data_IF_597082566452
#
_entry.id   IF_597082566452
#
_cell.length_a   1.000
_cell.length_b   1.000
_cell.length_c   1.000
_cell.angle_alpha   90.00
_cell.angle_beta   90.00
_cell.angle_gamma   90.00
#
_symmetry.space_group_name_H-M   'P 1'
#
loop_
_entity.id
_entity.type
_entity.pdbx_description
1 polymer ?
#
# COMPACT_ATOMS: atom_id res chain seq x y z
N UNK A 1 -3.56 -13.80 4.54
CA UNK A 1 -4.87 -14.37 5.83
C UNK A 1 -4.20 -15.74 4.84
N UNK A 2 -4.06 -16.87 5.84
CA UNK A 2 -3.98 -18.19 6.03
C UNK A 2 -5.18 -19.38 5.55
N UNK A 3 -5.41 -20.00 4.96
CA UNK A 3 -6.69 -21.18 5.01
C UNK A 3 -6.03 -22.40 5.41
N UNK A 4 -6.22 -23.14 6.20
CA UNK A 4 -6.15 -24.53 6.45
C UNK A 4 -7.34 -25.05 6.23
N UNK A 5 -6.54 -26.38 5.36
CA UNK A 5 -7.97 -27.33 4.70
C UNK A 5 -7.64 -28.66 5.38
N UNK A 6 -8.39 -30.00 5.01
CA UNK A 6 -8.40 -31.00 4.93
C UNK A 6 -9.00 -31.85 4.04
N UNK A 7 -8.28 -32.45 3.22
CA UNK A 7 -8.56 -32.91 1.89
C UNK A 7 -8.26 -34.30 1.40
N UNK A 8 -9.23 -35.44 0.82
CA UNK A 8 -8.95 -36.47 0.99
C UNK A 8 -8.65 -36.60 -0.33
N UNK A 9 -7.88 -37.37 -1.16
CA UNK A 9 -8.14 -38.05 -2.52
C UNK A 9 -8.63 -39.38 -2.95
N UNK A 10 -9.29 -39.53 -3.06
CA UNK A 10 -9.88 -41.48 -3.42
C UNK A 10 -9.16 -42.04 -4.16
N UNK A 11 -8.61 -41.65 -5.76
CA UNK A 11 -7.42 -42.17 -6.23
C UNK A 11 -6.03 -42.35 -6.04
N UNK A 12 -5.98 -42.27 -4.74
CA UNK A 12 -4.79 -42.54 -3.61
C UNK A 12 -5.01 -42.97 -2.52
N UNK A 13 -6.51 -43.12 -2.28
CA UNK A 13 -6.62 -43.43 -0.63
C UNK A 13 -6.04 -42.61 0.33
N UNK A 14 -5.36 -41.18 0.37
CA UNK A 14 -4.71 -40.60 1.12
C UNK A 14 -5.64 -39.21 1.45
N UNK A 15 -5.14 -39.19 2.76
CA UNK A 15 -5.20 -37.59 3.42
C UNK A 15 -4.28 -36.78 3.69
N UNK A 16 -4.68 -35.39 3.06
CA UNK A 16 -3.52 -34.28 3.11
C UNK A 16 -3.86 -32.81 3.60
N UNK A 17 -3.54 -32.43 4.40
CA UNK A 17 -3.54 -30.66 5.04
C UNK A 17 -3.37 -30.40 3.82
N UNK A 18 -4.14 -29.43 3.13
CA UNK A 18 -3.52 -27.92 1.83
C UNK A 18 -3.22 -26.37 2.94
N UNK A 19 -2.71 -25.67 2.59
CA UNK A 19 -2.44 -24.52 2.80
C UNK A 19 -2.71 -23.43 1.97
N UNK A 20 -3.70 -22.49 1.83
CA UNK A 20 -3.57 -21.51 0.65
C UNK A 20 -3.49 -20.23 1.61
N UNK A 21 -2.26 -19.41 1.09
CA UNK A 21 -2.17 -18.51 1.26
C UNK A 21 -2.49 -17.06 0.26
N UNK A 22 -3.38 -16.52 1.22
CA UNK A 22 -4.03 -14.71 0.58
C UNK A 22 -3.10 -13.80 0.95
N UNK A 23 -3.26 -12.98 -0.53
CA UNK A 23 -2.54 -11.59 -0.84
C UNK A 23 -3.07 -10.46 0.42
N UNK A 24 -2.16 -9.64 1.04
CA UNK A 24 -2.36 -8.50 1.97
C UNK A 24 -3.73 -7.85 1.51
N UNK A 25 -4.46 -7.75 2.57
CA UNK A 25 -5.35 -6.66 1.80
C UNK A 25 -5.58 -5.52 3.27
N UNK A 26 -5.29 -4.11 2.66
CA UNK A 26 -5.66 -3.07 3.35
C UNK A 26 -6.72 -2.47 3.40
N UNK A 27 -7.23 -2.61 4.73
CA UNK A 27 -8.06 -1.89 5.54
C UNK A 27 -8.00 -0.37 5.57
N UNK A 28 -8.53 0.87 5.20
CA UNK A 28 -8.67 2.20 5.36
C UNK A 28 -9.55 2.43 6.46
N UNK A 29 -11.40 1.73 6.75
CA UNK A 29 -11.84 2.85 7.11
C UNK A 29 -12.96 1.26 7.64
N UNK A 30 -13.07 1.81 8.88
CA UNK A 30 -14.17 0.57 9.99
C UNK A 30 -15.72 0.63 9.52
N UNK A 31 -16.07 1.20 8.57
CA UNK A 31 -17.55 1.12 8.63
C UNK A 31 -17.57 0.24 7.39
N UNK A 32 -16.08 -0.75 6.46
CA UNK A 32 -16.68 -1.11 5.71
C UNK A 32 -16.44 -2.70 6.19
N UNK A 33 -16.24 -3.43 7.46
CA UNK A 33 -16.21 -4.81 7.96
C UNK A 33 -17.52 -5.90 7.29
N UNK A 34 -18.58 -5.82 6.86
CA UNK A 34 -19.46 -6.51 6.03
C UNK A 34 -18.64 -7.04 4.58
N UNK A 35 -18.30 -5.73 3.51
CA UNK A 35 -17.90 -6.25 2.71
C UNK A 35 -16.20 -6.74 2.39
N UNK A 36 -15.75 -6.66 3.73
CA UNK A 36 -14.69 -7.24 3.77
C UNK A 36 -14.87 -8.67 3.98
N UNK A 37 -15.90 -9.05 5.02
CA UNK A 37 -16.03 -10.42 5.26
C UNK A 37 -16.72 -11.33 3.88
N UNK A 38 -17.58 -10.40 3.54
CA UNK A 38 -17.94 -10.90 1.92
C UNK A 38 -16.90 -11.80 0.81
N UNK A 39 -16.13 -10.24 0.66
CA UNK A 39 -14.82 -10.56 -0.30
C UNK A 39 -14.10 -11.61 0.42
N UNK A 40 -13.40 -12.11 1.69
CA UNK A 40 -12.96 -13.11 2.53
C UNK A 40 -13.68 -14.51 2.65
N UNK A 41 -15.26 -14.34 2.53
CA UNK A 41 -15.81 -15.70 1.39
C UNK A 41 -15.13 -16.03 0.34
N UNK A 42 -15.94 -15.15 -0.52
CA UNK A 42 -15.43 -15.19 -2.01
C UNK A 42 -14.31 -15.59 -2.39
N UNK A 43 -13.23 -14.96 -1.51
CA UNK A 43 -11.76 -15.88 -1.48
C UNK A 43 -11.42 -17.21 -1.43
N UNK A 44 -12.51 -17.86 0.09
CA UNK A 44 -12.14 -18.57 0.10
C UNK A 44 -12.87 -19.72 -0.39
N UNK A 45 -14.05 -19.56 -0.87
CA UNK A 45 -14.89 -20.04 -1.87
C UNK A 45 -13.96 -20.90 -3.13
N UNK A 46 -13.43 -19.10 -3.75
CA UNK A 46 -12.81 -19.91 -5.40
C UNK A 46 -11.37 -20.36 -4.80
N UNK A 47 -10.77 -20.26 -3.54
CA UNK A 47 -9.88 -21.00 -3.46
C UNK A 47 -10.37 -22.47 -3.28
N UNK A 48 -11.23 -23.12 -2.99
CA UNK A 48 -11.66 -24.17 -2.67
C UNK A 48 -12.34 -24.57 -4.17
N UNK A 49 -12.45 -23.97 -4.94
CA UNK A 49 -13.43 -24.23 -6.39
C UNK A 49 -12.02 -24.51 -6.93
N UNK A 50 -10.95 -23.71 -7.23
CA UNK A 50 -9.79 -24.08 -7.91
C UNK A 50 -8.94 -25.08 -7.30
N UNK A 51 -9.17 -25.41 -6.70
CA UNK A 51 -8.42 -26.87 -5.76
C UNK A 51 -9.16 -27.89 -6.65
N UNK A 52 -10.72 -28.12 -6.24
CA UNK A 52 -11.30 -29.13 -6.38
C UNK A 52 -11.41 -29.45 -8.48
N UNK A 53 -11.57 -28.17 -8.95
CA UNK A 53 -11.32 -28.30 -10.46
C UNK A 53 -10.07 -28.95 -11.32
N UNK A 54 -8.56 -28.27 -10.85
CA UNK A 54 -8.09 -28.14 -11.22
C UNK A 54 -7.38 -30.03 -11.94
N UNK A 55 -8.12 -30.98 -11.60
CA UNK A 55 -8.30 -32.32 -12.05
C UNK A 55 -7.04 -33.27 -10.74
N UNK A 56 -6.98 -32.80 -9.67
CA UNK A 56 -6.37 -33.30 -8.79
C UNK A 56 -6.84 -34.34 -7.74
N UNK A 57 -7.97 -34.61 -8.46
CA UNK A 57 -8.82 -35.68 -7.50
C UNK A 57 -9.26 -35.23 -6.22
N UNK A 58 -8.88 -34.28 -5.29
CA UNK A 58 -8.99 -33.69 -3.92
C UNK A 58 -10.27 -33.53 -3.86
N UNK A 59 -10.45 -33.91 -2.93
CA UNK A 59 -11.99 -33.60 -2.20
C UNK A 59 -12.10 -32.98 -0.83
N UNK A 60 -12.71 -31.49 -1.23
CA UNK A 60 -12.55 -30.91 0.45
C UNK A 60 -13.32 -31.61 1.80
N UNK A 61 -12.96 -31.98 2.43
CA UNK A 61 -13.26 -32.48 3.71
C UNK A 61 -13.91 -31.56 4.89
N UNK A 62 -13.02 -30.42 5.38
CA UNK A 62 -13.10 -29.96 6.31
C UNK A 62 -12.39 -28.78 6.10
N UNK A 63 -12.52 -27.41 6.92
CA UNK A 63 -12.30 -25.86 6.97
C UNK A 63 -11.47 -26.78 8.39
N UNK A 64 -10.41 -26.42 8.88
CA UNK A 64 -9.67 -26.46 9.79
C UNK A 64 -9.41 -25.02 10.68
N UNK A 65 -9.13 -24.39 10.23
CA UNK A 65 -8.67 -22.69 10.50
C UNK A 65 -8.15 -21.68 10.00
N UNK A 66 -8.67 -20.76 10.22
CA UNK A 66 -8.55 -19.32 9.17
C UNK A 66 -7.66 -18.73 10.27
N UNK A 67 -6.34 -18.57 9.80
CA UNK A 67 -5.56 -17.21 10.20
C UNK A 67 -5.31 -16.02 9.63
N UNK A 68 -6.09 -14.67 10.40
CA UNK A 68 -6.11 -13.52 9.29
C UNK A 68 -4.92 -12.21 10.62
N UNK A 69 -4.34 -12.37 10.22
CA UNK A 69 -2.89 -11.11 10.19
C UNK A 69 -3.21 -9.99 10.10
N UNK A 70 -3.66 -9.16 11.13
CA UNK A 70 -3.83 -7.57 11.01
C UNK A 70 -2.62 -6.93 11.00
N UNK A 71 -2.26 -6.09 10.55
CA UNK A 71 -1.04 -5.28 11.19
C UNK A 71 -1.49 -3.94 10.36
N UNK A 72 -1.69 -3.17 12.17
CA UNK A 72 -2.10 -1.94 11.85
C UNK A 72 -0.64 -0.86 11.24
N UNK A 73 -1.83 -0.44 10.05
CA UNK A 73 -0.84 0.38 9.03
C UNK A 73 -0.95 2.13 9.66
N UNK A 74 0.46 2.53 9.41
CA UNK A 74 -0.27 4.33 10.09
C UNK A 74 0.23 5.06 8.18
N UNK A 75 -0.77 5.31 8.03
CA UNK A 75 -0.25 6.02 5.96
C UNK A 75 0.31 7.02 6.40
N UNK A 76 1.72 7.51 5.88
CA UNK A 76 2.37 8.83 5.56
C UNK A 76 1.67 9.29 5.19
N UNK A 77 1.48 10.52 6.51
CA UNK A 77 0.73 12.05 6.08
C UNK A 77 2.04 13.03 5.42
N UNK A 78 1.65 13.51 4.23
CA UNK A 78 2.23 14.29 3.48
C UNK A 78 1.47 15.68 3.79
N UNK A 79 2.17 15.94 4.66
CA UNK A 79 2.02 17.38 5.58
C UNK A 79 3.00 18.17 5.37
N UNK A 80 3.96 18.25 6.03
CA UNK A 80 5.11 18.48 6.52
C UNK A 80 6.84 18.36 5.45
N UNK A 81 7.61 19.20 6.10
CA UNK A 81 9.39 18.21 6.20
C UNK A 81 8.78 16.93 6.91
N UNK A 82 9.56 16.48 6.64
CA UNK A 82 10.24 15.10 6.93
C UNK A 82 11.54 14.56 7.07
N UNK A 83 12.48 14.36 8.22
CA UNK A 83 13.62 14.43 8.17
C UNK A 83 14.00 13.20 7.22
N UNK A 84 14.94 13.01 6.58
CA UNK A 84 15.16 12.04 5.87
C UNK A 84 16.51 11.29 6.63
N UNK A 85 16.57 9.71 6.62
CA UNK A 85 17.88 8.83 7.29
C UNK A 85 19.11 9.91 6.75
N UNK A 86 20.08 9.74 7.69
CA UNK A 86 21.65 9.88 7.36
C UNK A 86 21.85 9.44 6.07
N UNK A 87 21.81 8.05 5.87
CA UNK A 87 22.16 7.56 4.46
C UNK A 87 21.69 7.61 3.13
N UNK A 88 20.47 8.01 3.07
CA UNK A 88 19.86 9.17 2.17
C UNK A 88 20.09 10.52 1.71
N UNK A 89 20.39 11.44 3.02
CA UNK A 89 20.55 12.87 2.56
C UNK A 89 22.12 12.38 2.38
N UNK A 90 23.48 11.78 2.50
CA UNK A 90 24.42 11.78 1.97
C UNK A 90 24.59 11.54 0.84
N UNK A 91 23.62 10.36 -0.05
CA UNK A 91 23.19 10.34 -1.28
C UNK A 91 23.09 11.73 -2.43
N UNK A 92 22.63 12.83 -1.35
CA UNK A 92 22.25 13.52 -2.63
C UNK A 92 21.27 13.45 -3.70
N UNK A 93 20.57 12.36 -3.55
CA UNK A 93 20.17 11.71 -4.75
C UNK A 93 18.16 12.66 -4.89
N UNK A 94 17.83 12.63 -3.58
CA UNK A 94 16.23 13.17 -3.01
C UNK A 94 16.30 14.57 -3.04
N UNK A 95 15.23 15.15 -3.28
CA UNK A 95 15.20 16.66 -3.06
C UNK A 95 14.14 16.59 -2.06
N UNK A 96 14.62 17.33 -0.86
CA UNK A 96 13.46 16.96 0.02
C UNK A 96 13.55 18.73 0.94
N UNK A 97 12.28 19.18 0.34
CA UNK A 97 12.13 20.43 0.31
C UNK A 97 11.48 20.57 1.83
N UNK A 98 12.30 22.03 2.59
CA UNK A 98 12.18 22.09 3.90
C UNK A 98 10.98 23.08 3.66
N UNK A 99 9.57 22.36 3.67
CA UNK A 99 8.78 23.39 3.96
C UNK A 99 7.37 23.41 5.72
N UNK A 100 7.53 24.83 6.21
CA UNK A 100 6.38 24.08 7.34
C UNK A 100 5.28 24.43 7.29
N UNK A 101 4.36 24.50 6.11
CA UNK A 101 3.16 24.54 5.73
C UNK A 101 2.73 22.60 5.26
N UNK A 102 1.55 22.43 5.17
CA UNK A 102 0.89 21.76 4.82
C UNK A 102 0.85 21.46 3.17
N UNK A 103 1.82 22.00 2.53
CA UNK A 103 1.66 22.07 1.38
C UNK A 103 2.91 21.70 0.58
N UNK A 104 3.48 20.15 1.14
CA UNK A 104 4.73 19.57 1.08
C UNK A 104 4.63 18.68 -0.36
N UNK A 105 3.07 18.02 -0.73
CA UNK A 105 3.05 17.70 -1.98
C UNK A 105 3.29 19.35 -3.34
N UNK A 106 2.24 19.93 -3.02
CA UNK A 106 2.69 21.09 -3.90
C UNK A 106 4.31 21.89 -3.97
N UNK A 107 4.61 21.58 -3.27
CA UNK A 107 6.35 21.91 -2.95
C UNK A 107 6.95 21.17 -3.84
N UNK A 108 6.82 19.53 -3.39
CA UNK A 108 7.37 18.76 -4.38
C UNK A 108 6.95 18.78 -5.99
N UNK A 109 5.95 18.91 -6.53
CA UNK A 109 5.75 19.07 -7.98
C UNK A 109 6.44 20.30 -8.42
N UNK A 110 6.04 21.51 -7.65
CA UNK A 110 7.15 22.87 -7.80
C UNK A 110 8.72 21.93 -8.10
N UNK A 111 9.25 21.87 -7.58
CA UNK A 111 10.60 21.16 -7.55
C UNK A 111 10.75 20.36 -8.68
N UNK A 112 9.76 19.56 -8.76
CA UNK A 112 10.25 18.95 -10.36
C UNK A 112 9.62 19.36 -11.82
N UNK A 113 8.85 20.75 -11.37
CA UNK A 113 9.03 21.32 -12.49
C UNK A 113 10.12 22.77 -12.58
N UNK A 114 10.24 22.78 -11.67
CA UNK A 114 11.84 24.07 -11.32
C UNK A 114 12.62 23.08 -10.76
N UNK A 115 13.58 22.41 -11.23
CA UNK A 115 14.62 21.71 -11.09
C UNK A 115 15.62 22.60 -9.97
N UNK A 116 16.06 22.41 -8.91
CA UNK A 116 16.94 23.20 -7.77
C UNK A 116 18.44 23.44 -8.80
N UNK A 117 19.08 24.47 -8.56
CA UNK A 117 19.97 24.73 -9.16
C UNK A 117 21.07 24.01 -7.73
N UNK A 118 21.34 22.80 -8.04
CA UNK A 118 22.19 22.05 -6.92
C UNK A 118 21.25 21.29 -5.84
N UNK A 119 21.87 21.13 -4.52
CA UNK A 119 21.37 20.96 -3.43
C UNK A 119 20.63 22.38 -2.16
N UNK A 120 19.30 22.69 -3.19
CA UNK A 120 18.76 23.34 -2.69
C UNK A 120 16.80 23.13 -2.38
N UNK A 121 17.48 22.89 -0.77
CA UNK A 121 16.09 22.17 0.05
C UNK A 121 15.24 22.80 0.67
N UNK A 122 15.21 24.61 0.39
CA UNK A 122 14.33 25.68 0.97
C UNK A 122 13.16 26.15 -0.27
N UNK A 123 11.80 26.39 0.45
CA UNK A 123 10.94 26.48 -0.21
C UNK A 123 10.67 28.39 -0.98
N UNK A 124 11.91 28.66 -0.61
CA UNK A 124 12.47 29.89 -0.82
C UNK A 124 12.96 30.12 -2.32
N UNK A 125 13.56 29.44 -2.94
CA UNK A 125 14.28 28.92 -3.58
C UNK A 125 13.38 29.03 -4.72
N UNK A 126 12.26 28.28 -4.41
CA UNK A 126 11.41 28.06 -5.60
C UNK A 126 9.99 29.11 -5.82
N UNK A 127 9.48 28.85 -6.57
CA UNK A 127 8.45 30.06 -7.04
C UNK A 127 7.46 29.55 -6.14
N UNK A 128 6.44 30.09 -5.42
CA UNK A 128 5.66 30.06 -4.54
C UNK A 128 4.38 29.14 -5.30
N UNK A 129 4.00 28.20 -4.72
CA UNK A 129 3.38 27.07 -5.26
C UNK A 129 2.17 27.28 -5.99
N UNK A 130 1.40 28.33 -5.52
CA UNK A 130 -0.11 29.16 -5.74
C UNK A 130 0.23 29.44 -6.98
N UNK A 131 1.66 30.03 -7.13
CA UNK A 131 1.87 30.84 -8.69
C UNK A 131 1.99 29.82 -10.10
N UNK A 132 2.50 28.92 -10.03
CA UNK A 132 2.52 27.77 -10.49
C UNK A 132 1.28 26.96 -10.79
N UNK A 133 0.89 26.31 -9.22
CA UNK A 133 -0.11 25.39 -9.58
C UNK A 133 -1.68 25.68 -8.85
N UNK A 134 -2.56 25.53 -9.53
CA UNK A 134 -3.94 25.70 -9.78
C UNK A 134 -4.86 24.64 -8.59
N UNK A 135 -4.21 24.80 -7.21
CA UNK A 135 -5.08 23.72 -6.18
C UNK A 135 -6.25 24.23 -6.18
N UNK A 136 -7.44 24.84 -7.08
CA UNK A 136 -8.72 24.36 -6.69
C UNK A 136 -9.15 23.25 -6.33
N UNK A 137 -9.61 23.29 -5.99
CA UNK A 137 -10.73 21.25 -5.50
C UNK A 137 -9.35 20.58 -4.83
N UNK A 138 -8.65 20.69 -4.60
CA UNK A 138 -7.76 20.02 -3.67
C UNK A 138 -7.30 20.00 -1.95
N UNK A 139 -7.69 19.25 -1.71
CA UNK A 139 -7.87 19.67 0.35
C UNK A 139 -6.60 19.20 0.45
N UNK A 140 -5.77 19.77 1.44
CA UNK A 140 -4.41 19.86 1.78
C UNK A 140 -4.24 19.95 3.11
N UNK A 141 -3.59 18.90 4.40
CA UNK A 141 -2.40 18.35 3.20
C UNK A 141 -3.72 16.76 2.97
N UNK A 142 -2.62 16.87 1.85
CA UNK A 142 -3.12 15.58 0.87
C UNK A 142 -3.55 14.03 1.62
N UNK A 143 -4.52 13.68 2.22
CA UNK A 143 -4.48 12.29 2.32
C UNK A 143 -4.70 11.20 1.60
N UNK A 144 -3.24 10.64 1.58
CA UNK A 144 -2.71 9.76 0.65
C UNK A 144 -3.53 8.16 1.06
N UNK A 145 -4.35 7.83 0.58
CA UNK A 145 -5.23 6.65 -0.21
C UNK A 145 -3.78 6.06 -0.82
N UNK A 146 -2.88 4.75 0.04
CA UNK A 146 -1.95 4.30 -0.32
C UNK A 146 -2.30 3.42 -2.01
N UNK A 147 -2.01 4.32 -2.91
CA UNK A 147 -1.17 3.95 -4.29
C UNK A 147 -0.05 4.47 -4.72
N UNK A 148 0.49 5.88 -3.97
CA UNK A 148 1.48 6.51 -4.24
C UNK A 148 1.76 7.18 -3.13
N UNK A 149 2.91 6.06 -3.15
CA UNK A 149 4.24 6.87 -1.74
C UNK A 149 5.07 8.38 -2.98
N UNK A 150 4.74 9.49 -2.68
CA UNK A 150 5.58 10.50 -3.09
C UNK A 150 6.35 10.88 -2.33
N UNK A 151 7.65 9.53 -2.48
CA UNK A 151 9.12 10.36 -2.59
C UNK A 151 9.31 10.68 -4.04
N UNK A 152 9.47 12.09 -3.87
CA UNK A 152 9.58 13.01 -5.11
C UNK A 152 11.52 12.22 -5.16
N UNK A 153 11.34 11.00 -5.54
CA UNK A 153 12.78 10.15 -5.77
C UNK A 153 13.10 10.60 -7.45
N UNK A 154 13.41 12.26 -7.56
CA UNK A 154 13.70 12.64 -8.61
C UNK A 154 15.62 12.20 -8.51
N UNK A 155 15.88 11.22 -8.99
CA UNK A 155 17.24 10.44 -9.04
C UNK A 155 17.74 11.75 -10.18
N UNK A 156 18.76 12.68 -9.58
CA UNK A 156 19.35 13.64 -10.47
C UNK A 156 20.41 12.61 -10.92
#
# INVERSE_FOLDING_TARGET
MELFSYYYNPSSDNHDVKLFNTPFKIICNSSATKDLIEDFLTIIDHKTDEFAEKDSGWILLNLLFLEININKFNPLRASSFIELPPEITQRQAVVNIRNNDDYCFAWSVVAALHPPRGFDFQTLSHPYYSTVLNTAGIDFPITLDIKTIFLSMYTV
#
